data_IF_320821865831
#
_entry.id   IF_320821865831
#
_cell.length_a   1.000
_cell.length_b   1.000
_cell.length_c   1.000
_cell.angle_alpha   90.00
_cell.angle_beta   90.00
_cell.angle_gamma   90.00
#
_symmetry.space_group_name_H-M   'P 1'
#
loop_
_entity.id
_entity.type
_entity.pdbx_description
1 polymer ?
#
# COMPACT_ATOMS: atom_id res chain seq x y z
N UNK A 1 -28.25 56.76 -36.69
CA UNK A 1 -27.91 54.99 -37.38
C UNK A 1 -26.93 55.18 -35.72
N UNK A 2 -27.37 53.79 -35.48
CA UNK A 2 -27.06 53.31 -34.20
C UNK A 2 -25.97 52.69 -34.11
N UNK A 3 -24.83 52.85 -33.17
CA UNK A 3 -23.27 52.32 -32.80
C UNK A 3 -22.87 52.00 -31.92
N UNK A 4 -23.38 51.28 -31.28
CA UNK A 4 -23.01 50.27 -30.54
C UNK A 4 -21.48 50.17 -29.50
N UNK A 5 -21.44 51.07 -28.52
CA UNK A 5 -20.41 50.26 -27.39
C UNK A 5 -20.00 48.91 -27.20
N UNK A 6 -18.93 48.28 -27.92
CA UNK A 6 -18.13 47.07 -27.81
C UNK A 6 -17.66 47.37 -25.91
N UNK A 7 -17.60 46.93 -25.08
CA UNK A 7 -17.41 46.22 -24.04
C UNK A 7 -16.72 45.47 -24.25
N UNK A 8 -14.98 45.54 -24.35
CA UNK A 8 -14.34 44.22 -23.94
C UNK A 8 -14.48 43.51 -22.69
N UNK A 9 -15.29 42.39 -22.62
CA UNK A 9 -14.32 41.01 -21.85
C UNK A 9 -13.20 40.60 -21.79
N UNK A 10 -12.32 40.65 -21.07
CA UNK A 10 -11.35 40.42 -20.35
C UNK A 10 -11.65 38.82 -19.86
N UNK A 11 -12.03 37.61 -20.91
CA UNK A 11 -11.37 36.48 -20.41
C UNK A 11 -9.96 36.17 -19.88
N UNK A 12 -10.32 36.22 -18.08
CA UNK A 12 -8.85 35.89 -17.57
C UNK A 12 -9.35 34.27 -17.55
N UNK A 13 -8.03 33.60 -18.69
CA UNK A 13 -7.86 32.36 -19.17
C UNK A 13 -6.56 31.92 -17.31
N UNK A 14 -7.50 31.21 -16.45
CA UNK A 14 -6.67 30.43 -15.84
C UNK A 14 -6.36 29.15 -16.23
N UNK A 15 -5.11 29.58 -16.38
CA UNK A 15 -3.95 28.23 -16.71
C UNK A 15 -3.78 27.50 -15.85
N UNK A 16 -4.43 26.42 -16.01
CA UNK A 16 -4.08 25.58 -14.32
C UNK A 16 -2.76 24.52 -15.54
N UNK A 17 -1.89 25.43 -15.02
CA UNK A 17 -0.49 24.68 -15.56
C UNK A 17 -0.26 23.24 -14.12
N UNK A 18 -1.05 22.11 -14.53
CA UNK A 18 -0.81 20.93 -14.30
C UNK A 18 0.88 21.02 -13.62
N UNK A 19 1.26 21.11 -12.90
CA UNK A 19 2.59 20.98 -12.43
C UNK A 19 3.36 19.87 -12.76
N UNK A 20 4.44 19.56 -14.25
CA UNK A 20 5.35 19.07 -14.38
C UNK A 20 6.70 19.58 -13.14
N UNK A 21 6.57 18.94 -11.49
CA UNK A 21 7.57 19.04 -10.94
C UNK A 21 9.33 18.72 -10.89
N UNK A 22 9.82 20.19 -11.47
CA UNK A 22 11.10 20.33 -11.91
C UNK A 22 11.65 19.67 -11.13
N UNK A 23 13.33 19.13 -11.38
CA UNK A 23 13.77 18.54 -9.92
C UNK A 23 14.20 19.29 -8.92
N UNK A 24 14.48 19.38 -7.66
CA UNK A 24 15.35 20.54 -7.60
C UNK A 24 14.34 20.92 -5.77
N UNK A 25 13.37 20.11 -5.58
CA UNK A 25 12.47 21.12 -4.33
C UNK A 25 12.72 20.53 -2.94
N UNK A 26 12.77 20.37 -1.92
CA UNK A 26 12.73 20.57 -0.75
C UNK A 26 11.47 19.43 -0.63
N UNK A 27 12.07 18.14 0.32
CA UNK A 27 11.16 16.66 0.60
C UNK A 27 9.83 16.87 0.85
N UNK A 28 9.21 16.21 0.14
CA UNK A 28 8.05 16.40 0.48
C UNK A 28 7.08 16.39 1.54
N UNK A 29 6.48 17.07 2.19
CA UNK A 29 6.07 17.02 3.42
C UNK A 29 5.94 16.06 4.44
N UNK A 30 5.14 14.97 3.66
CA UNK A 30 4.96 13.47 4.18
C UNK A 30 6.64 12.79 4.37
N UNK A 31 7.54 13.08 3.52
CA UNK A 31 9.15 12.44 3.95
C UNK A 31 9.36 12.98 5.26
N UNK A 32 9.63 11.49 6.39
CA UNK A 32 9.84 11.63 7.31
C UNK A 32 9.09 10.49 8.13
N UNK A 33 9.72 10.68 9.69
CA UNK A 33 8.76 9.67 10.54
C UNK A 33 7.81 10.57 11.36
N UNK A 34 6.67 9.75 11.78
CA UNK A 34 5.26 9.77 12.16
C UNK A 34 4.95 9.09 13.25
N UNK A 35 4.61 9.40 14.52
CA UNK A 35 3.94 8.33 15.43
C UNK A 35 2.57 8.67 15.26
N UNK A 36 1.94 7.57 16.03
CA UNK A 36 0.60 7.63 16.21
C UNK A 36 0.72 8.56 17.86
N UNK A 37 0.04 8.96 17.96
CA UNK A 37 -0.53 9.61 18.69
C UNK A 37 -1.27 8.66 20.02
N UNK A 38 -2.25 8.06 20.05
CA UNK A 38 -2.93 7.23 20.35
C UNK A 38 -2.30 5.74 19.72
N UNK A 39 -1.11 4.81 19.84
CA UNK A 39 -0.90 3.69 18.72
C UNK A 39 -1.69 2.09 19.59
N UNK A 40 -2.40 2.54 21.41
CA UNK A 40 -3.23 1.46 22.10
C UNK A 40 -4.28 0.92 20.91
N UNK A 41 -4.52 1.83 19.93
CA UNK A 41 -5.79 1.66 19.12
C UNK A 41 -5.50 0.30 18.41
N UNK A 42 -4.14 0.69 17.57
CA UNK A 42 -3.68 -0.88 17.41
C UNK A 42 -3.13 -2.10 18.29
N UNK A 43 -3.19 -1.91 19.12
CA UNK A 43 -2.81 -2.64 20.63
C UNK A 43 -1.62 -2.84 20.70
N UNK A 44 -0.97 -1.70 20.09
CA UNK A 44 0.63 -1.35 20.13
C UNK A 44 1.13 -0.35 21.09
N UNK A 45 2.67 -0.28 21.67
CA UNK A 45 3.02 0.04 22.93
C UNK A 45 3.52 1.73 21.99
N UNK A 46 4.09 1.21 20.62
CA UNK A 46 4.36 2.13 19.89
C UNK A 46 4.22 1.74 18.28
N UNK A 47 3.41 2.52 17.42
CA UNK A 47 3.08 2.49 15.94
C UNK A 47 3.68 3.94 15.44
N UNK A 48 4.58 3.63 14.48
CA UNK A 48 5.22 4.71 13.47
C UNK A 48 5.54 4.52 12.03
N UNK A 49 5.24 5.34 11.49
CA UNK A 49 5.25 5.23 9.97
C UNK A 49 6.46 6.29 9.52
N UNK A 50 7.10 5.74 8.40
CA UNK A 50 8.20 6.19 7.99
C UNK A 50 8.34 6.53 6.71
N UNK A 51 8.09 7.53 5.91
CA UNK A 51 8.33 7.74 4.70
C UNK A 51 9.22 8.58 3.95
N UNK A 52 10.00 7.50 2.78
CA UNK A 52 11.21 7.76 2.46
C UNK A 52 10.81 8.66 0.91
N UNK A 53 11.70 9.78 0.51
CA UNK A 53 11.70 10.18 -0.88
C UNK A 53 11.80 9.74 -2.18
N UNK A 54 11.64 8.22 -1.61
CA UNK A 54 11.65 7.73 -3.52
C UNK A 54 10.63 6.84 -3.68
N UNK A 55 9.59 7.34 -2.75
CA UNK A 55 7.74 6.33 -2.94
C UNK A 55 8.14 5.48 -2.37
N UNK A 56 9.02 4.95 -1.10
CA UNK A 56 9.01 4.08 -0.55
C UNK A 56 8.26 4.41 1.21
N UNK A 57 8.43 2.94 2.26
CA UNK A 57 8.47 3.55 3.51
C UNK A 57 8.30 2.03 4.21
N UNK A 58 8.34 2.47 5.82
CA UNK A 58 7.84 0.97 6.64
C UNK A 58 6.61 1.94 7.76
N UNK A 59 6.28 0.85 8.13
CA UNK A 59 5.53 1.06 9.69
C UNK A 59 6.23 -0.12 10.58
N UNK A 60 6.08 0.80 11.57
CA UNK A 60 7.20 -0.08 12.44
C UNK A 60 5.97 0.12 14.06
N UNK A 61 5.79 -1.61 13.93
CA UNK A 61 5.02 -1.46 14.87
C UNK A 61 5.39 -2.20 16.12
N UNK A 62 5.13 -2.03 17.69
CA UNK A 62 5.87 -2.16 18.49
C UNK A 62 4.86 -2.91 19.70
N UNK A 63 4.79 -3.95 20.65
CA UNK A 63 4.04 -4.55 20.95
C UNK A 63 4.60 -5.36 21.89
N UNK A 64 3.60 -5.95 23.48
CA UNK A 64 4.11 -6.67 24.37
C UNK A 64 3.16 -7.84 24.40
N UNK A 65 3.52 -9.01 24.07
CA UNK A 65 3.01 -10.11 24.44
C UNK A 65 3.89 -11.52 23.95
N UNK A 66 4.44 -12.36 25.36
CA UNK A 66 4.87 -12.16 26.44
C UNK A 66 6.01 -11.07 26.53
N UNK A 67 7.02 -10.72 25.19
CA UNK A 67 8.02 -9.82 25.55
C UNK A 67 8.05 -8.79 24.47
N UNK A 68 8.24 -7.94 23.81
CA UNK A 68 8.22 -6.50 23.36
C UNK A 68 9.12 -6.93 22.18
N UNK A 69 8.20 -6.90 20.88
CA UNK A 69 8.71 -7.35 19.68
C UNK A 69 8.07 -6.04 19.04
N UNK A 70 8.74 -6.55 18.05
CA UNK A 70 9.17 -5.28 16.72
C UNK A 70 8.95 -5.91 15.77
N UNK A 71 7.76 -5.65 15.19
CA UNK A 71 7.51 -5.84 13.30
C UNK A 71 7.66 -4.42 12.57
N UNK A 72 8.12 -4.74 10.85
CA UNK A 72 8.56 -3.74 10.53
C UNK A 72 7.23 -4.32 8.80
N UNK A 73 7.06 -3.63 8.39
CA UNK A 73 6.06 -3.69 7.04
C UNK A 73 6.57 -2.49 5.90
N UNK A 74 7.01 -2.82 4.88
CA UNK A 74 7.50 -2.28 4.04
C UNK A 74 6.12 -1.51 3.40
N UNK A 75 6.54 -0.64 2.88
CA UNK A 75 4.86 0.29 2.14
C UNK A 75 5.50 1.14 1.32
N UNK A 76 4.61 1.31 0.10
CA UNK A 76 4.94 2.47 -0.90
C UNK A 76 3.88 3.32 -1.27
N UNK A 77 4.21 4.89 -1.25
CA UNK A 77 3.31 5.79 -1.18
C UNK A 77 3.24 6.84 -1.78
N UNK A 78 2.46 7.75 -2.76
CA UNK A 78 2.75 8.45 -3.56
C UNK A 78 1.32 9.38 -3.23
N UNK A 79 1.59 11.03 -3.72
CA UNK A 79 1.18 12.13 -3.61
C UNK A 79 -0.27 12.01 -3.96
N UNK A 80 -1.34 12.33 -4.00
CA UNK A 80 -2.89 12.34 -4.57
C UNK A 80 -2.83 13.65 -5.00
N UNK A 81 -2.57 14.65 -4.36
CA UNK A 81 -2.62 16.11 -4.24
C UNK A 81 -3.30 16.52 -3.26
N UNK A 82 -2.97 18.40 -2.92
CA UNK A 82 -3.85 18.93 -1.30
C UNK A 82 -3.14 18.60 -0.09
N UNK A 83 -1.99 17.72 -0.76
CA UNK A 83 -1.58 17.13 0.99
C UNK A 83 -2.18 16.31 1.47
N UNK A 84 -2.25 15.36 0.53
CA UNK A 84 -3.38 13.94 0.47
C UNK A 84 -2.05 12.77 0.27
N UNK A 85 -2.28 11.53 0.44
CA UNK A 85 -1.39 10.34 0.31
C UNK A 85 -2.08 9.46 0.35
N UNK A 86 -1.63 8.50 -0.52
CA UNK A 86 -2.38 6.92 -0.24
C UNK A 86 -0.89 6.07 -0.32
N UNK A 87 -0.69 5.27 0.82
CA UNK A 87 0.23 4.16 1.40
C UNK A 87 -0.32 2.86 1.16
N UNK A 88 0.43 1.75 0.34
CA UNK A 88 -0.19 0.49 0.51
C UNK A 88 1.17 -0.33 1.04
N UNK A 89 0.55 -1.13 1.80
CA UNK A 89 1.83 -2.40 2.33
C UNK A 89 2.21 -3.26 1.20
N UNK A 90 3.24 -3.25 1.22
CA UNK A 90 4.27 -4.05 0.26
C UNK A 90 4.97 -4.81 0.91
N UNK A 91 4.49 -6.44 0.62
CA UNK A 91 4.48 -7.55 1.09
C UNK A 91 5.66 -8.27 -0.23
N UNK A 92 6.88 -8.60 0.48
CA UNK A 92 8.20 -9.07 0.13
C UNK A 92 7.74 -10.47 -0.08
N UNK A 93 8.45 -10.97 -1.26
CA UNK A 93 8.57 -12.51 -1.50
C UNK A 93 9.81 -12.91 -1.78
N UNK A 94 9.87 -14.09 -0.82
CA UNK A 94 10.99 -14.52 -0.95
C UNK A 94 11.23 -16.02 -1.97
N UNK A 95 11.45 -16.33 -2.79
CA UNK A 95 11.88 -17.38 -3.84
C UNK A 95 12.52 -18.21 -3.55
N UNK A 96 12.41 -19.64 -3.81
CA UNK A 96 13.26 -20.75 -3.97
C UNK A 96 14.49 -20.25 -5.02
N UNK A 97 15.57 -21.17 -5.05
CA UNK A 97 16.37 -21.05 -5.70
C UNK A 97 16.14 -21.58 -7.18
N UNK A 98 15.48 -21.96 -7.57
CA UNK A 98 14.59 -22.92 -8.82
C UNK A 98 12.85 -22.38 -8.97
N UNK A 99 13.22 -20.78 -7.93
CA UNK A 99 11.62 -20.36 -8.31
C UNK A 99 10.70 -20.92 -8.55
N UNK A 100 10.41 -22.21 -7.93
CA UNK A 100 8.92 -22.59 -7.80
C UNK A 100 8.36 -23.18 -6.62
N UNK A 101 9.01 -22.22 -5.73
CA UNK A 101 8.17 -21.67 -4.30
C UNK A 101 8.78 -20.35 -3.82
N UNK A 102 7.47 -19.95 -3.19
CA UNK A 102 8.32 -19.27 -2.31
C UNK A 102 7.45 -18.61 -1.06
N UNK A 103 7.19 -18.29 0.07
CA UNK A 103 6.84 -17.42 1.30
C UNK A 103 6.90 -16.28 1.14
N UNK A 104 5.49 -15.45 2.02
CA UNK A 104 5.92 -14.29 2.05
C UNK A 104 6.88 -13.92 3.52
N UNK A 105 7.24 -12.84 3.29
CA UNK A 105 8.50 -11.94 4.46
C UNK A 105 7.34 -11.88 5.20
N UNK A 106 7.43 -11.73 6.46
CA UNK A 106 6.92 -11.07 7.31
C UNK A 106 5.31 -10.87 8.23
N UNK A 107 4.82 -11.52 6.89
CA UNK A 107 3.31 -11.85 7.69
C UNK A 107 2.98 -12.77 8.29
N UNK A 108 4.24 -13.93 9.51
CA UNK A 108 3.51 -14.59 10.45
C UNK A 108 2.93 -16.16 9.88
N UNK A 109 2.81 -16.12 8.33
CA UNK A 109 1.91 -17.47 8.25
C UNK A 109 2.80 -18.88 8.35
N UNK A 110 3.69 -18.18 7.64
CA UNK A 110 4.83 -19.20 6.94
C UNK A 110 4.16 -19.91 5.75
N UNK A 111 3.51 -19.33 4.97
CA UNK A 111 2.75 -19.77 4.12
C UNK A 111 3.57 -20.14 2.92
N UNK A 112 3.63 -21.19 1.90
CA UNK A 112 4.00 -21.84 0.99
C UNK A 112 2.89 -22.09 -0.16
N UNK A 113 3.62 -21.22 -1.37
CA UNK A 113 3.18 -21.20 -2.57
C UNK A 113 3.97 -21.75 -3.66
N UNK A 114 3.49 -22.72 -4.57
CA UNK A 114 4.00 -23.90 -5.60
C UNK A 114 3.65 -23.26 -7.03
N UNK A 115 4.27 -22.82 -7.80
CA UNK A 115 4.29 -22.51 -8.77
C UNK A 115 5.43 -22.91 -9.99
N UNK A 116 5.61 -21.92 -11.22
CA UNK A 116 6.89 -22.55 -12.28
C UNK A 116 7.49 -21.61 -12.96
N UNK A 117 8.26 -20.60 -12.25
CA UNK A 117 8.61 -18.78 -12.35
C UNK A 117 7.61 -18.09 -12.05
N UNK A 118 8.15 -16.87 -12.04
CA UNK A 118 7.73 -15.94 -11.26
C UNK A 118 6.49 -15.63 -11.55
N UNK A 119 6.35 -15.37 -13.14
CA UNK A 119 4.81 -14.61 -13.97
C UNK A 119 4.15 -16.12 -14.09
N UNK A 120 3.11 -16.10 -13.63
CA UNK A 120 2.01 -17.41 -13.28
C UNK A 120 1.45 -17.66 -12.20
N UNK A 121 0.92 -19.14 -11.99
CA UNK A 121 -0.09 -19.09 -11.06
C UNK A 121 0.40 -19.83 -10.18
N UNK A 122 0.52 -19.22 -9.03
CA UNK A 122 0.92 -20.16 -8.23
C UNK A 122 -0.23 -20.20 -6.91
N UNK A 123 0.21 -21.52 -6.17
CA UNK A 123 -1.21 -22.35 -5.14
C UNK A 123 -0.48 -22.55 -4.31
N UNK A 124 -1.71 -21.98 -2.87
CA UNK A 124 -1.16 -22.16 -1.69
C UNK A 124 -0.56 -23.83 -1.48
N UNK A 125 0.32 -24.36 -0.94
CA UNK A 125 0.14 -25.45 -0.57
C UNK A 125 -0.62 -26.78 0.40
N UNK A 126 -0.79 -25.70 1.42
CA UNK A 126 -1.89 -26.04 2.21
C UNK A 126 -3.12 -25.21 1.80
N UNK A 127 -4.48 -25.78 2.40
CA UNK A 127 -5.63 -25.03 2.02
C UNK A 127 -5.92 -24.80 3.43
N UNK A 128 -6.44 -23.38 3.31
CA UNK A 128 -7.17 -22.51 4.78
C UNK A 128 -7.99 -22.82 5.28
N UNK A 129 -8.72 -22.99 6.34
CA UNK A 129 -9.48 -23.91 6.78
C UNK A 129 -10.44 -22.07 7.59
N UNK A 130 -11.13 -21.80 6.68
CA UNK A 130 -12.11 -20.71 7.94
C UNK A 130 -13.41 -20.80 7.96
N UNK A 131 -14.08 -21.07 9.22
CA UNK A 131 -15.50 -21.26 9.38
C UNK A 131 -16.23 -22.83 9.02
N UNK A 132 -15.25 -23.90 9.20
CA UNK A 132 -15.33 -25.24 8.65
C UNK A 132 -15.42 -25.44 7.23
N UNK A 133 -14.82 -24.17 6.18
CA UNK A 133 -14.74 -24.66 5.01
C UNK A 133 -13.26 -24.45 4.11
N UNK A 134 -12.63 -24.88 3.67
CA UNK A 134 -11.18 -25.21 2.83
C UNK A 134 -11.17 -24.39 1.94
N UNK A 135 -10.29 -23.91 1.75
CA UNK A 135 -10.37 -22.57 0.62
C UNK A 135 -8.58 -22.47 -0.39
N UNK A 136 -8.87 -22.91 -1.28
CA UNK A 136 -7.37 -22.72 -1.86
C UNK A 136 -7.30 -21.33 -2.25
N UNK A 137 -5.56 -21.14 -2.46
CA UNK A 137 -5.72 -19.41 -2.24
C UNK A 137 -4.49 -19.34 -3.30
N UNK A 138 -4.87 -18.65 -4.38
CA UNK A 138 -4.15 -18.55 -5.65
C UNK A 138 -3.61 -17.16 -5.90
N UNK A 139 -2.29 -16.84 -5.87
CA UNK A 139 -1.66 -16.11 -6.61
C UNK A 139 -1.72 -15.87 -8.61
N UNK A 140 -1.70 -14.80 -9.20
CA UNK A 140 -1.28 -15.00 -10.60
C UNK A 140 -0.62 -13.56 -10.73
N UNK A 141 0.49 -14.18 -11.41
CA UNK A 141 0.99 -12.50 -11.42
C UNK A 141 1.03 -12.79 -13.29
N UNK A 142 1.09 -11.49 -13.40
CA UNK A 142 1.40 -10.72 -14.97
C UNK A 142 2.11 -10.62 -15.39
N UNK A 143 3.04 -10.29 -16.44
CA UNK A 143 4.20 -9.66 -17.35
C UNK A 143 3.80 -8.43 -17.00
N UNK A 144 2.77 -7.93 -17.32
CA UNK A 144 2.39 -6.38 -17.22
C UNK A 144 2.51 -5.70 -16.12
N UNK A 145 2.98 -6.17 -14.80
CA UNK A 145 3.54 -5.86 -13.30
C UNK A 145 2.01 -5.96 -12.79
N UNK A 146 0.53 -6.16 -13.18
CA UNK A 146 -0.46 -6.41 -12.56
C UNK A 146 -0.24 -8.18 -12.18
N UNK A 147 -1.48 -8.28 -11.23
CA UNK A 147 -1.81 -9.77 -10.84
C UNK A 147 -3.19 -10.22 -9.99
N UNK A 148 -3.78 -11.11 -9.66
CA UNK A 148 -4.93 -11.16 -8.84
C UNK A 148 -4.09 -12.17 -7.64
N UNK A 149 -4.95 -12.03 -6.80
CA UNK A 149 -5.02 -13.28 -5.34
C UNK A 149 -6.33 -13.76 -5.15
N UNK A 150 -6.80 -14.50 -4.88
CA UNK A 150 -7.83 -15.10 -5.31
C UNK A 150 -8.38 -16.53 -4.25
N UNK A 151 -9.42 -16.71 -3.74
CA UNK A 151 -9.92 -17.51 -2.81
C UNK A 151 -10.77 -18.70 -3.48
N UNK A 152 -10.45 -19.92 -3.40
CA UNK A 152 -11.13 -20.65 -4.25
C UNK A 152 -12.30 -21.87 -2.88
N UNK A 153 -13.03 -22.05 -3.08
CA UNK A 153 -13.72 -23.38 -2.91
C UNK A 153 -12.57 -24.41 -2.95
N UNK A 154 -12.68 -25.10 -1.99
CA UNK A 154 -11.71 -26.40 -2.37
C UNK A 154 -13.02 -27.56 -2.94
N UNK A 155 -14.24 -27.42 -2.35
CA UNK A 155 -14.55 -28.33 -2.74
C UNK A 155 -15.18 -28.87 -4.12
N UNK A 156 -15.39 -27.45 -4.97
CA UNK A 156 -16.02 -27.24 -6.01
C UNK A 156 -15.05 -26.65 -7.21
N UNK A 157 -14.03 -26.07 -6.36
CA UNK A 157 -13.09 -25.00 -7.38
C UNK A 157 -13.60 -23.53 -7.19
N UNK A 158 -14.93 -23.30 -7.49
CA UNK A 158 -15.50 -21.84 -7.46
C UNK A 158 -15.02 -20.67 -6.91
N UNK A 159 -14.66 -19.64 -7.31
CA UNK A 159 -13.90 -18.45 -7.31
C UNK A 159 -15.01 -18.22 -5.87
N UNK A 160 -14.56 -17.72 -4.77
CA UNK A 160 -15.06 -16.68 -3.23
C UNK A 160 -14.91 -15.44 -3.55
N UNK A 161 -13.88 -14.66 -3.42
CA UNK A 161 -13.51 -13.79 -3.53
C UNK A 161 -11.74 -13.38 -4.56
N UNK A 162 -11.86 -12.66 -4.77
CA UNK A 162 -10.99 -12.32 -5.46
C UNK A 162 -10.15 -10.50 -5.36
N UNK A 163 -8.39 -10.50 -5.18
CA UNK A 163 -8.18 -9.26 -4.99
C UNK A 163 -7.45 -8.71 -6.20
N UNK A 164 -7.41 -7.78 -6.77
CA UNK A 164 -6.25 -6.89 -7.91
C UNK A 164 -5.18 -6.47 -7.02
N UNK A 165 -3.80 -6.90 -7.81
CA UNK A 165 -2.47 -6.45 -6.90
C UNK A 165 -1.50 -6.08 -8.09
N UNK A 166 -0.44 -5.12 -7.49
CA UNK A 166 0.78 -5.22 -8.08
C UNK A 166 1.64 -5.24 -7.93
N UNK A 167 2.86 -5.80 -8.69
CA UNK A 167 3.98 -6.10 -8.27
C UNK A 167 5.55 -5.54 -9.15
N UNK A 168 6.35 -5.57 -8.42
CA UNK A 168 7.85 -5.14 -8.54
C UNK A 168 8.42 -6.34 -8.58
N UNK A 169 9.53 -5.94 -9.38
CA UNK A 169 10.77 -6.64 -8.78
C UNK A 169 12.25 -5.34 -8.82
N UNK A 170 13.07 -5.10 -7.58
CA UNK A 170 13.99 -4.50 -7.61
C UNK A 170 15.02 -4.95 -7.09
N UNK A 171 16.17 -4.62 -7.55
CA UNK A 171 17.31 -5.33 -7.09
C UNK A 171 17.86 -7.22 -7.06
N UNK A 172 16.60 -7.75 -7.37
CA UNK A 172 16.03 -9.15 -6.99
C UNK A 172 15.19 -9.30 -5.47
N UNK A 173 14.23 -8.23 -5.17
CA UNK A 173 13.78 -7.59 -4.31
C UNK A 173 12.43 -7.87 -5.13
N UNK A 174 12.06 -9.32 -4.18
CA UNK A 174 10.20 -9.01 -5.49
C UNK A 174 9.38 -8.72 -3.78
N UNK A 175 8.57 -7.89 -4.73
CA UNK A 175 7.15 -7.07 -3.72
C UNK A 175 6.09 -7.13 -4.27
N UNK A 176 4.65 -7.30 -3.96
CA UNK A 176 3.57 -7.05 -4.24
C UNK A 176 2.73 -6.28 -3.36
N UNK A 177 1.46 -5.61 -3.54
CA UNK A 177 0.74 -4.37 -2.81
C UNK A 177 -1.12 -5.28 -3.54
N UNK A 178 -1.85 -4.41 -2.48
CA UNK A 178 -3.47 -4.47 -3.17
C UNK A 178 -3.62 -2.87 -3.02
N UNK A 179 -3.85 -2.51 -4.34
CA UNK A 179 -3.92 -0.89 -4.83
C UNK A 179 -5.18 -0.64 -3.97
N UNK A 180 -6.11 -1.73 -4.09
CA UNK A 180 -7.51 -1.06 -3.35
C UNK A 180 -7.49 -1.10 -1.98
N UNK A 181 -6.02 -1.53 -1.23
CA UNK A 181 -5.90 -1.64 0.76
C UNK A 181 -5.02 -0.61 0.62
N UNK A 182 -5.55 0.71 1.06
CA UNK A 182 -4.65 2.24 0.69
C UNK A 182 -4.69 2.38 1.98
N UNK A 183 -4.09 2.90 2.89
CA UNK A 183 -4.10 3.85 3.87
C UNK A 183 -4.17 5.04 3.28
N UNK A 184 -5.13 6.30 3.66
CA UNK A 184 -5.16 7.23 3.10
C UNK A 184 -4.62 8.14 4.04
N UNK A 185 -3.57 9.25 3.86
CA UNK A 185 -3.14 10.16 4.78
C UNK A 185 -3.57 11.56 4.50
N UNK A 186 -3.62 12.53 5.15
CA UNK A 186 -3.88 13.97 4.81
C UNK A 186 -2.91 14.75 6.15
N UNK A 187 -2.06 15.43 5.17
CA UNK A 187 -1.17 16.67 6.14
C UNK A 187 -2.09 17.98 6.45
N UNK A 188 -2.52 18.27 7.54
CA UNK A 188 -3.24 19.69 7.64
C UNK A 188 -1.95 20.52 7.65
N UNK A 189 -2.76 21.72 7.82
CA UNK A 189 -1.89 23.01 7.89
C UNK A 189 -1.46 23.53 9.00
N UNK A 190 -1.45 22.30 10.25
CA UNK A 190 -1.24 22.73 11.66
C UNK A 190 0.23 21.66 11.73
N UNK A 191 0.18 20.95 10.58
CA UNK A 191 1.31 20.03 10.44
C UNK A 191 1.20 18.84 11.44
N UNK A 192 0.06 18.06 11.40
CA UNK A 192 -0.48 17.26 11.84
C UNK A 192 -0.85 16.20 11.17
N UNK A 193 -0.80 14.47 10.93
CA UNK A 193 -1.17 14.09 9.47
C UNK A 193 -2.06 12.94 9.88
N UNK A 194 -2.94 12.79 9.52
CA UNK A 194 -4.08 12.08 9.59
C UNK A 194 -4.80 10.61 8.80
N UNK A 195 -4.89 9.71 9.29
CA UNK A 195 -5.12 8.57 8.69
C UNK A 195 -6.92 8.59 9.20
N UNK A 196 -7.61 7.57 8.15
CA UNK A 196 -8.93 7.75 8.71
C UNK A 196 -9.51 5.86 8.14
N UNK A 197 -9.50 5.51 9.20
CA UNK A 197 -10.01 3.94 8.50
C UNK A 197 -10.94 3.60 9.55
N UNK A 198 -11.95 2.84 8.86
CA UNK A 198 -13.44 2.61 9.63
C UNK A 198 -13.94 3.40 10.67
N UNK A 199 -14.11 4.92 9.96
CA UNK A 199 -14.78 5.86 10.95
C UNK A 199 -13.92 6.30 12.02
N UNK A 200 -12.39 5.89 11.91
CA UNK A 200 -11.21 6.31 12.81
C UNK A 200 -10.71 6.99 12.54
N UNK A 201 -10.79 8.46 13.36
CA UNK A 201 -9.78 9.28 12.55
C UNK A 201 -8.30 9.15 13.41
N UNK A 202 -7.40 8.53 12.70
CA UNK A 202 -6.08 8.63 13.57
C UNK A 202 -4.89 9.79 13.57
N UNK A 203 -4.25 10.03 14.64
CA UNK A 203 -3.49 11.45 14.16
C UNK A 203 -1.81 10.90 14.40
N UNK A 204 -1.12 11.64 13.73
CA UNK A 204 0.17 11.22 13.97
C UNK A 204 0.96 12.60 14.02
N UNK A 205 2.07 12.51 14.98
CA UNK A 205 2.87 13.71 14.90
C UNK A 205 4.55 13.26 14.67
N UNK A 206 4.47 13.98 14.22
CA UNK A 206 6.15 14.33 13.26
C UNK A 206 7.63 13.93 14.45
N UNK A 207 7.96 13.21 13.86
CA UNK A 207 9.60 13.05 15.20
C UNK A 207 11.24 13.37 14.46
#
# INVERSE_FOLDING_TARGET
>A
MRNIIIVGIVTIAVIFAAGCMAPGATPDPIVGSWNADEPELFNDTAFTYIFNADGTGNAVETYEDPVVTTDVYNLTWKSTGNGTYEAAFAHQLILSEDEKVFTILGDGSGDQFTGDGFVGVWTKDTPEEFDGVLYEAKFVFYENTTGLFSWYYQDNATLESSYPLVWSVENGVYRYSYPDDVSIFTLGTDGILTETWDNTTYTYTRV
#
